data_IF_748310956570
#
_entry.id   IF_748310956570
#
_cell.length_a   1.000
_cell.length_b   1.000
_cell.length_c   1.000
_cell.angle_alpha   90.00
_cell.angle_beta   90.00
_cell.angle_gamma   90.00
#
_symmetry.space_group_name_H-M   'P 1'
#
loop_
_entity.id
_entity.type
_entity.pdbx_description
1 polymer ?
#
# COMPACT_ATOMS: atom_id res chain seq x y z
N UNK A 1 -1.71 16.94 -6.13
CA UNK A 1 -1.92 17.21 -4.67
C UNK A 1 -2.89 15.80 -3.96
N UNK A 2 -2.42 14.26 -3.52
CA UNK A 2 -3.13 13.61 -3.21
C UNK A 2 -3.43 13.48 -1.38
N UNK A 3 -4.78 13.71 -1.10
CA UNK A 3 -4.72 13.43 0.64
C UNK A 3 -5.71 12.15 0.61
N UNK A 4 -5.28 11.51 1.61
CA UNK A 4 -6.70 11.00 2.61
C UNK A 4 -7.60 11.35 3.22
N UNK A 5 -7.62 12.56 3.11
CA UNK A 5 -8.47 13.18 4.12
C UNK A 5 -8.00 13.06 5.41
N UNK A 6 -7.04 12.46 6.35
CA UNK A 6 -6.86 12.07 7.31
C UNK A 6 -5.33 12.57 7.27
N UNK A 7 -4.96 13.31 8.21
CA UNK A 7 -3.61 14.23 8.37
C UNK A 7 -2.86 12.84 8.96
N UNK A 8 -2.77 12.01 9.60
CA UNK A 8 -2.12 10.92 9.96
C UNK A 8 -1.56 9.86 9.34
N UNK A 9 -2.62 9.56 8.26
CA UNK A 9 -2.15 8.71 7.25
C UNK A 9 -0.97 9.74 6.26
N UNK A 10 -1.85 10.64 6.12
CA UNK A 10 -1.09 11.50 5.20
C UNK A 10 0.34 11.47 5.55
N UNK A 11 0.64 12.35 6.27
CA UNK A 11 2.02 12.08 6.95
C UNK A 11 2.59 11.01 7.02
N UNK A 12 2.33 10.20 7.72
CA UNK A 12 3.05 8.63 7.48
C UNK A 12 3.56 8.42 5.87
N UNK A 13 2.85 8.17 5.20
CA UNK A 13 3.12 8.19 3.68
C UNK A 13 3.85 9.17 3.40
N UNK A 14 3.81 10.21 3.35
CA UNK A 14 5.07 11.38 3.43
C UNK A 14 6.25 11.00 3.90
N UNK A 15 6.21 10.75 5.24
CA UNK A 15 7.30 10.52 6.30
C UNK A 15 8.32 9.16 5.17
N UNK A 16 7.41 7.62 5.05
CA UNK A 16 8.37 6.86 4.26
C UNK A 16 8.02 7.43 2.70
N UNK A 17 7.65 7.85 2.34
CA UNK A 17 8.81 8.50 0.84
C UNK A 17 9.21 9.12 1.08
N UNK A 18 10.05 9.89 1.52
CA UNK A 18 11.19 10.91 2.29
C UNK A 18 12.38 9.70 2.45
N UNK A 19 11.86 8.70 3.37
CA UNK A 19 13.15 8.11 4.17
C UNK A 19 13.27 7.13 2.66
N UNK A 20 12.59 6.84 1.73
CA UNK A 20 13.15 5.27 1.02
C UNK A 20 13.90 5.76 0.14
N UNK A 21 14.66 6.86 -0.53
CA UNK A 21 15.47 7.26 -1.46
C UNK A 21 16.86 6.10 -1.75
N UNK A 22 16.76 5.15 -0.84
CA UNK A 22 17.75 4.04 -1.53
C UNK A 22 17.70 2.50 -1.42
N UNK A 23 16.10 2.41 -1.46
CA UNK A 23 15.75 1.27 -1.89
C UNK A 23 14.95 1.34 -3.50
N UNK A 24 15.61 0.08 -4.08
CA UNK A 24 14.87 -0.08 -5.71
C UNK A 24 13.27 0.12 -5.60
N UNK A 25 13.06 -0.10 -4.48
CA UNK A 25 11.30 -0.42 -4.54
C UNK A 25 10.90 0.70 -3.87
N UNK A 26 9.53 1.44 -4.68
CA UNK A 26 8.74 3.10 -4.20
C UNK A 26 7.94 2.84 -3.05
N UNK A 27 7.47 3.34 -2.26
CA UNK A 27 6.48 3.71 -1.16
C UNK A 27 5.44 4.07 -1.65
N UNK A 28 4.23 3.64 -2.26
CA UNK A 28 2.94 3.90 -2.81
C UNK A 28 2.07 4.34 -2.41
N UNK A 29 1.21 5.35 -2.95
CA UNK A 29 -0.22 5.45 -1.91
C UNK A 29 -0.96 5.21 -3.72
N UNK A 30 -1.67 4.05 -3.41
CA UNK A 30 -2.40 3.14 -4.46
C UNK A 30 -3.86 3.36 -4.33
N UNK A 31 -4.53 3.76 -5.72
CA UNK A 31 -6.32 3.95 -5.75
C UNK A 31 -6.57 2.47 -5.52
N UNK A 32 -7.92 2.09 -4.41
CA UNK A 32 -8.23 0.82 -4.71
C UNK A 32 -9.06 0.42 -6.01
N UNK A 33 -9.53 1.05 -6.45
CA UNK A 33 -9.77 0.44 -8.43
C UNK A 33 -8.58 0.13 -9.13
N UNK A 34 -6.80 0.08 -8.36
CA UNK A 34 -5.87 -0.71 -9.31
C UNK A 34 -6.16 -2.44 -8.40
N UNK A 35 -6.61 -2.89 -7.73
CA UNK A 35 -7.15 -4.38 -7.29
C UNK A 35 -8.14 -4.71 -7.63
N UNK A 36 -7.64 -6.29 -8.55
CA UNK A 36 -8.28 -7.13 -8.56
C UNK A 36 -8.71 -8.25 -8.40
N UNK A 37 -9.55 -9.59 -8.68
CA UNK A 37 -9.35 -10.48 -8.06
C UNK A 37 -9.31 -10.74 -6.32
N UNK A 38 -9.83 -9.98 -5.76
CA UNK A 38 -9.89 -9.72 -4.47
C UNK A 38 -10.55 -11.09 -3.51
N UNK A 39 -10.11 -11.85 -2.78
CA UNK A 39 -10.60 -12.84 -2.36
C UNK A 39 -10.02 -13.18 -0.68
N UNK A 40 -11.19 -13.50 0.03
CA UNK A 40 -10.66 -13.12 1.76
C UNK A 40 -9.94 -14.19 1.96
N UNK A 41 -8.77 -13.66 2.33
CA UNK A 41 -7.90 -14.90 3.23
C UNK A 41 -7.94 -15.60 4.51
N UNK A 42 -8.00 -14.07 5.47
CA UNK A 42 -7.77 -14.46 6.55
C UNK A 42 -8.92 -13.12 7.15
N UNK A 43 -9.60 -13.51 8.96
CA UNK A 43 -10.35 -12.27 9.06
C UNK A 43 -10.25 -12.65 10.80
N UNK A 44 -10.22 -11.48 11.80
CA UNK A 44 -9.71 -11.74 13.30
C UNK A 44 -10.78 -10.28 13.37
N UNK A 45 -10.78 -10.34 14.67
CA UNK A 45 -11.37 -9.18 15.17
C UNK A 45 -10.86 -7.42 14.92
N UNK A 46 -9.45 -7.18 14.51
CA UNK A 46 -9.00 -6.21 14.45
C UNK A 46 -9.17 -5.50 12.45
N UNK A 47 -9.08 -6.70 11.84
CA UNK A 47 -8.93 -6.79 10.34
C UNK A 47 -9.06 -7.91 9.80
N UNK A 48 -9.07 -7.65 8.44
CA UNK A 48 -9.59 -8.69 7.06
C UNK A 48 -8.63 -8.75 6.26
N UNK A 49 -7.88 -10.23 6.14
CA UNK A 49 -7.14 -9.85 5.24
C UNK A 49 -7.82 -10.60 3.96
N UNK A 50 -6.81 -10.11 3.05
CA UNK A 50 -7.54 -10.21 1.05
C UNK A 50 -6.22 -10.51 0.64
N UNK A 51 -6.37 -11.53 -0.35
CA UNK A 51 -5.26 -11.97 -1.55
C UNK A 51 -5.84 -10.87 -2.96
N UNK A 52 -5.27 -10.11 -3.92
CA UNK A 52 -5.65 -9.75 -4.69
C UNK A 52 -4.68 -9.60 -5.83
N UNK A 53 -4.69 -9.13 -6.75
CA UNK A 53 -3.95 -8.59 -8.06
C UNK A 53 -3.99 -7.35 -8.09
N UNK A 54 -2.53 -7.10 -8.25
CA UNK A 54 -2.46 -4.98 -8.31
C UNK A 54 -2.08 -5.01 -9.46
N UNK A 55 -2.62 -4.34 -10.43
CA UNK A 55 -2.84 -3.98 -11.94
C UNK A 55 -1.19 -2.74 -12.25
N UNK A 56 -0.68 -3.55 -13.02
CA UNK A 56 0.59 -3.02 -13.77
C UNK A 56 1.70 -3.40 -12.56
N UNK A 57 1.38 -3.83 -11.05
CA UNK A 57 2.31 -3.92 -10.27
C UNK A 57 3.10 -2.67 -9.65
N UNK A 58 3.73 -3.10 -8.40
CA UNK A 58 4.63 -1.77 -8.27
C UNK A 58 5.60 -1.27 -9.19
N UNK A 59 6.05 0.28 -8.44
CA UNK A 59 7.21 1.03 -9.45
C UNK A 59 8.47 0.73 -8.75
N UNK A 60 9.49 0.66 -9.52
CA UNK A 60 10.77 0.82 -9.29
C UNK A 60 11.32 1.91 -9.86
N UNK A 61 12.49 2.17 -8.87
CA UNK A 61 13.78 3.14 -9.05
C UNK A 61 14.73 2.62 -9.41
N UNK A 62 14.92 2.24 -10.58
CA UNK A 62 16.16 1.49 -11.31
C UNK A 62 17.04 2.58 -12.70
N UNK A 63 18.16 2.39 -12.58
CA UNK A 63 18.42 3.32 -13.69
C UNK A 63 18.34 4.34 -13.82
N UNK A 64 18.21 5.61 -12.45
CA UNK A 64 18.00 6.52 -12.30
C UNK A 64 16.14 7.11 -12.86
N UNK A 65 15.65 6.48 -13.51
CA UNK A 65 14.29 6.30 -13.98
C UNK A 65 13.66 5.49 -13.15
N UNK A 66 11.91 5.82 -12.94
CA UNK A 66 11.10 5.19 -12.94
C UNK A 66 10.15 3.99 -13.43
N UNK A 67 10.21 2.64 -13.12
CA UNK A 67 9.76 1.76 -14.03
C UNK A 67 8.65 1.10 -13.75
N UNK A 68 7.50 0.92 -14.14
CA UNK A 68 6.72 -0.57 -14.10
C UNK A 68 6.75 -1.43 -15.08
N UNK A 69 7.45 -2.78 -14.64
CA UNK A 69 7.70 -4.07 -15.57
C UNK A 69 6.25 -4.88 -15.91
N UNK A 70 4.94 -3.70 -15.64
CA UNK A 70 3.83 -4.57 -16.29
C UNK A 70 3.23 -5.41 -16.09
N UNK A 71 3.63 -6.28 -14.95
CA UNK A 71 2.96 -7.37 -14.79
C UNK A 71 2.82 -7.30 -13.65
N UNK A 72 0.97 -8.07 -13.21
CA UNK A 72 0.52 -7.87 -12.22
C UNK A 72 0.74 -8.70 -11.21
N UNK A 73 0.77 -8.05 -10.11
CA UNK A 73 1.75 -8.35 -8.31
C UNK A 73 0.24 -9.24 -7.67
N UNK A 74 0.27 -10.11 -7.05
CA UNK A 74 -0.46 -10.80 -6.36
C UNK A 74 0.10 -10.27 -4.68
N UNK A 75 -0.76 -9.25 -4.14
CA UNK A 75 -0.62 -8.74 -2.91
C UNK A 75 -1.66 -9.32 -1.88
N UNK A 76 -1.27 -9.36 -0.54
CA UNK A 76 -2.10 -9.16 0.89
C UNK A 76 -2.55 -7.59 0.63
N UNK A 77 -3.58 -7.54 0.89
CA UNK A 77 -5.07 -6.01 1.15
C UNK A 77 -5.30 -6.47 2.57
N UNK A 78 -4.53 -5.98 3.64
CA UNK A 78 -5.21 -5.82 5.17
C UNK A 78 -5.99 -4.75 5.33
N UNK A 79 -7.14 -4.72 5.39
CA UNK A 79 -8.33 -4.16 5.91
C UNK A 79 -9.06 -3.81 7.15
N UNK A 80 -8.88 -2.73 7.79
CA UNK A 80 -9.12 -2.71 9.35
C UNK A 80 -10.23 -1.93 9.48
N UNK A 81 -10.99 -2.68 10.46
CA UNK A 81 -12.30 -2.81 10.89
C UNK A 81 -12.52 -1.15 11.88
N UNK A 82 -11.42 -0.75 12.18
CA UNK A 82 -11.81 0.28 12.95
C UNK A 82 -10.54 1.18 12.77
N UNK A 83 -10.83 2.89 12.89
CA UNK A 83 -9.40 3.58 12.83
C UNK A 83 -8.60 3.62 14.07
N UNK A 84 -9.48 3.63 15.35
CA UNK A 84 -8.52 3.41 16.57
C UNK A 84 -7.48 2.83 16.27
N UNK A 85 -7.15 1.45 15.82
CA UNK A 85 -6.35 0.89 15.64
C UNK A 85 -5.41 0.98 15.09
N UNK A 86 -5.43 2.42 14.14
CA UNK A 86 -4.36 2.82 13.19
C UNK A 86 -2.95 3.13 13.58
N UNK A 87 -3.30 3.61 15.04
CA UNK A 87 -1.40 3.51 15.87
C UNK A 87 -0.64 2.59 15.76
N UNK A 88 -1.66 1.09 16.10
CA UNK A 88 -1.35 -0.09 16.17
C UNK A 88 -0.15 -0.28 14.64
N UNK A 89 -1.24 -0.42 13.69
CA UNK A 89 -0.80 -0.49 12.38
C UNK A 89 0.25 0.01 11.73
N UNK A 90 0.12 0.84 12.34
CA UNK A 90 1.35 2.01 11.63
C UNK A 90 2.56 1.85 12.00
N UNK A 91 2.45 1.20 13.22
CA UNK A 91 4.12 0.70 13.91
C UNK A 91 4.06 -0.64 13.36
N UNK A 92 3.56 -1.65 12.79
CA UNK A 92 4.24 -2.49 12.63
C UNK A 92 5.14 -2.70 11.58
#
# INVERSE_FOLDING_TARGET
NWTSGNEKIDNFIQERQLGNNSSDIIFEWIAYDQFFDINKVNKNDFSTTYSAKWKNGPLYYLDQKYVRFSSNKVIALKFLHNLKDIDEFLNE
#
